data_IF_503078792336
#
_entry.id   IF_503078792336
#
_cell.length_a   1.000
_cell.length_b   1.000
_cell.length_c   1.000
_cell.angle_alpha   90.00
_cell.angle_beta   90.00
_cell.angle_gamma   90.00
#
_symmetry.space_group_name_H-M   'P 1'
#
loop_
_entity.id
_entity.type
_entity.pdbx_description
1 polymer ?
#
# COMPACT_ATOMS: atom_id res chain seq x y z
N UNK A 1 -61.87 15.10 36.71
CA UNK A 1 -61.83 15.96 38.30
C UNK A 1 -61.41 14.37 38.73
N UNK A 2 -60.23 14.66 39.42
CA UNK A 2 -59.46 13.44 40.45
C UNK A 2 -59.43 12.00 40.26
N UNK A 3 -58.44 11.64 40.84
CA UNK A 3 -57.25 11.84 41.15
C UNK A 3 -56.74 10.65 41.38
N UNK A 4 -55.03 10.35 41.28
CA UNK A 4 -54.60 9.80 42.37
C UNK A 4 -54.20 7.98 41.97
N UNK A 5 -53.39 8.05 42.10
CA UNK A 5 -52.03 6.62 42.39
C UNK A 5 -52.24 5.41 42.75
N UNK A 6 -51.69 4.66 42.20
CA UNK A 6 -50.59 4.37 42.75
C UNK A 6 -49.31 3.55 41.87
N UNK A 7 -47.64 3.84 41.94
CA UNK A 7 -46.49 3.52 41.72
C UNK A 7 -46.29 2.17 42.35
N UNK A 8 -46.37 0.74 41.29
CA UNK A 8 -45.85 -0.27 41.77
C UNK A 8 -45.01 -0.70 40.41
N UNK A 9 -43.94 -0.20 40.47
CA UNK A 9 -42.70 -0.78 39.75
C UNK A 9 -42.04 -2.38 40.18
N UNK A 10 -42.36 -3.63 39.41
CA UNK A 10 -41.79 -4.45 40.10
C UNK A 10 -40.85 -4.78 39.23
N UNK A 11 -39.47 -4.30 39.18
CA UNK A 11 -38.49 -4.25 38.98
C UNK A 11 -37.58 -6.01 38.58
N UNK A 12 -38.48 -6.52 37.49
CA UNK A 12 -37.74 -7.94 37.12
C UNK A 12 -36.38 -8.06 36.87
N UNK A 13 -35.30 -8.02 37.61
CA UNK A 13 -34.36 -8.58 37.54
C UNK A 13 -34.40 -9.88 36.88
N UNK A 14 -34.05 -10.20 34.91
CA UNK A 14 -33.66 -11.58 34.59
C UNK A 14 -32.68 -11.17 33.91
N UNK A 15 -31.45 -12.49 34.47
CA UNK A 15 -30.43 -12.43 33.75
C UNK A 15 -30.50 -12.21 32.06
N UNK A 16 -29.70 -11.39 31.43
CA UNK A 16 -29.26 -11.65 30.02
C UNK A 16 -28.30 -11.95 30.00
N UNK A 17 -28.03 -13.84 29.95
CA UNK A 17 -26.83 -14.38 29.96
C UNK A 17 -25.95 -14.01 28.25
N UNK A 18 -25.59 -13.04 28.07
CA UNK A 18 -24.71 -13.02 26.87
C UNK A 18 -23.36 -13.50 27.06
N UNK A 19 -23.54 -14.52 25.87
CA UNK A 19 -21.62 -15.56 25.74
C UNK A 19 -20.75 -14.45 25.77
N UNK A 20 -19.89 -14.23 26.55
CA UNK A 20 -19.04 -13.75 26.11
C UNK A 20 -18.44 -14.16 25.63
N UNK A 21 -18.22 -14.12 24.15
CA UNK A 21 -17.51 -14.54 23.41
C UNK A 21 -16.06 -13.71 22.98
N UNK A 22 -15.06 -14.15 23.92
CA UNK A 22 -13.44 -13.97 23.75
C UNK A 22 -12.91 -13.20 22.05
N UNK A 23 -13.58 -12.05 21.38
CA UNK A 23 -13.23 -12.05 20.52
C UNK A 23 -12.29 -11.25 20.34
N UNK A 24 -11.22 -11.32 20.72
CA UNK A 24 -9.33 -10.73 20.26
C UNK A 24 -10.03 -10.36 18.69
N UNK A 25 -10.45 -9.08 18.53
CA UNK A 25 -10.40 -8.45 17.31
C UNK A 25 -9.54 -7.26 18.30
N UNK A 26 -7.95 -7.76 17.97
CA UNK A 26 -6.83 -7.48 17.16
C UNK A 26 -7.55 -5.69 16.51
N UNK A 27 -6.81 -4.34 17.08
CA UNK A 27 -6.00 -3.44 16.59
C UNK A 27 -6.66 -3.38 15.42
N UNK A 28 -7.56 -2.83 14.95
CA UNK A 28 -8.00 -2.20 13.78
C UNK A 28 -7.77 -0.42 14.08
N UNK A 29 -6.13 -0.29 14.29
CA UNK A 29 -5.67 0.75 14.80
C UNK A 29 -4.91 1.04 13.80
N UNK A 30 -5.92 1.69 12.52
CA UNK A 30 -5.68 2.19 11.49
C UNK A 30 -3.53 3.04 11.08
N UNK A 31 -3.19 1.67 10.92
CA UNK A 31 -1.72 1.92 9.95
C UNK A 31 -2.28 1.70 8.38
N UNK A 32 -3.04 2.95 7.59
CA UNK A 32 -2.96 2.55 5.92
C UNK A 32 -1.88 1.71 5.16
N UNK A 33 -1.35 0.87 5.67
CA UNK A 33 -0.75 0.27 4.74
C UNK A 33 -1.13 -0.01 3.39
N UNK A 34 -0.65 0.26 2.27
CA UNK A 34 -1.42 -0.83 1.21
C UNK A 34 -1.39 -1.64 1.01
N UNK A 35 -2.04 -2.28 0.60
CA UNK A 35 -1.94 -3.78 0.40
C UNK A 35 -1.05 -4.52 -0.69
N UNK A 36 -0.86 -5.58 -0.68
CA UNK A 36 0.29 -6.32 -1.93
C UNK A 36 -0.38 -5.16 -3.12
N UNK A 37 -1.67 -5.75 -3.62
CA UNK A 37 -2.42 -5.46 -4.84
C UNK A 37 -2.29 -3.77 -5.09
N UNK A 38 -3.08 -3.30 -4.70
CA UNK A 38 -3.08 -1.81 -4.40
C UNK A 38 -1.32 -1.25 -4.33
N UNK A 39 -0.44 -1.51 -4.09
CA UNK A 39 1.40 -1.19 -4.52
C UNK A 39 1.79 -2.00 -5.72
N UNK A 40 1.39 -3.25 -5.92
CA UNK A 40 1.55 -3.41 -7.90
C UNK A 40 1.02 -2.67 -8.58
N UNK A 41 -0.39 -2.22 -8.14
CA UNK A 41 -1.15 -1.53 -8.84
C UNK A 41 -0.30 0.20 -9.34
N UNK A 42 0.12 0.80 -7.58
CA UNK A 42 0.36 1.65 -8.28
C UNK A 42 2.36 1.69 -9.04
N UNK A 43 2.89 0.77 -8.85
CA UNK A 43 4.24 0.15 -8.93
C UNK A 43 3.82 0.26 -10.62
N UNK A 44 2.61 -0.36 -11.41
CA UNK A 44 2.07 -0.65 -12.84
C UNK A 44 1.61 1.11 -13.18
N UNK A 45 1.20 1.93 -12.43
CA UNK A 45 1.15 3.10 -12.83
C UNK A 45 1.71 4.13 -12.95
N UNK A 46 3.06 3.56 -12.28
CA UNK A 46 4.49 4.78 -12.55
C UNK A 46 5.43 4.13 -13.62
N UNK A 47 5.46 3.08 -14.07
CA UNK A 47 5.65 2.48 -15.37
C UNK A 47 5.46 2.59 -16.35
N UNK A 48 4.13 2.85 -16.51
CA UNK A 48 3.12 3.50 -17.61
C UNK A 48 3.52 4.80 -18.12
N UNK A 49 3.78 5.52 -17.03
CA UNK A 49 4.15 7.31 -17.12
C UNK A 49 5.26 7.39 -17.19
N UNK A 50 6.24 6.33 -17.75
CA UNK A 50 7.58 6.43 -17.56
C UNK A 50 8.47 7.68 -16.54
N UNK A 51 8.49 7.74 -15.59
CA UNK A 51 8.39 8.85 -14.61
C UNK A 51 10.00 8.17 -13.97
N UNK A 52 10.87 7.88 -14.82
CA UNK A 52 12.19 7.28 -14.33
C UNK A 52 13.23 8.16 -13.55
N UNK A 53 12.67 9.16 -13.96
CA UNK A 53 13.73 10.77 -13.16
C UNK A 53 13.22 10.98 -12.02
N UNK A 54 12.23 10.63 -11.24
CA UNK A 54 11.64 10.65 -10.38
C UNK A 54 12.65 10.40 -8.84
N UNK A 55 13.73 11.08 -8.83
CA UNK A 55 14.93 10.96 -7.28
C UNK A 55 13.73 10.76 -6.25
N UNK A 56 12.99 9.99 -5.72
CA UNK A 56 12.07 10.30 -4.96
C UNK A 56 11.18 8.82 -4.74
N UNK A 57 10.00 9.26 -3.49
CA UNK A 57 8.93 8.33 -3.10
C UNK A 57 8.18 7.82 -4.03
N UNK A 58 7.95 8.62 -5.41
CA UNK A 58 7.10 8.19 -6.25
C UNK A 58 7.60 7.22 -7.23
N UNK A 59 9.49 7.07 -7.37
CA UNK A 59 9.65 6.30 -8.66
C UNK A 59 9.06 4.78 -8.28
N UNK A 60 9.23 3.98 -9.55
CA UNK A 60 9.00 2.85 -10.04
C UNK A 60 9.88 2.02 -8.87
N UNK A 61 11.17 2.34 -8.98
CA UNK A 61 11.65 1.49 -8.35
C UNK A 61 11.83 1.66 -7.05
N UNK A 62 11.40 2.74 -6.21
CA UNK A 62 11.67 2.75 -5.03
C UNK A 62 10.22 2.53 -4.33
N UNK A 63 9.06 2.37 -5.18
CA UNK A 63 8.03 1.05 -4.68
C UNK A 63 7.96 -0.20 -4.68
N UNK A 64 9.36 -0.62 -5.97
CA UNK A 64 9.39 -2.00 -6.23
C UNK A 64 10.33 -2.41 -5.09
N UNK A 65 11.63 -1.34 -4.36
CA UNK A 65 12.42 -2.03 -3.41
C UNK A 65 11.14 -1.78 -2.29
N UNK A 66 10.28 -1.17 -1.65
CA UNK A 66 9.21 -1.01 -0.50
C UNK A 66 8.68 -2.64 -0.60
N UNK A 67 7.68 -2.87 -1.86
CA UNK A 67 7.54 -3.71 -1.94
C UNK A 67 8.14 -5.06 -1.34
N UNK A 68 9.20 -5.44 -2.01
CA UNK A 68 9.69 -6.78 -1.60
C UNK A 68 10.43 -6.61 -0.05
N UNK A 69 10.47 -5.65 0.89
CA UNK A 69 10.89 -5.37 1.77
C UNK A 69 9.44 -5.92 2.61
N UNK A 70 8.28 -5.36 2.03
CA UNK A 70 6.81 -5.65 2.93
C UNK A 70 6.78 -7.28 2.58
N UNK A 71 6.49 -7.77 0.78
CA UNK A 71 6.19 -8.86 0.92
C UNK A 71 7.42 -9.60 0.27
N UNK A 72 7.98 -10.01 0.56
CA UNK A 72 9.37 -10.63 0.23
C UNK A 72 9.15 -11.84 -0.55
N UNK A 73 7.84 -12.79 -0.14
CA UNK A 73 7.49 -13.86 -0.98
C UNK A 73 6.67 -13.69 -1.94
N UNK A 74 5.93 -12.29 -2.45
CA UNK A 74 5.43 -11.86 -3.69
C UNK A 74 6.27 -11.91 -4.92
N UNK A 75 6.28 -12.76 -5.35
CA UNK A 75 6.77 -12.80 -6.70
C UNK A 75 6.32 -12.33 -8.02
N UNK A 76 5.30 -11.48 -7.96
CA UNK A 76 4.59 -10.65 -9.06
C UNK A 76 5.17 -9.68 -9.34
N UNK A 77 6.10 -8.71 -8.11
CA UNK A 77 6.95 -7.93 -8.56
C UNK A 77 8.06 -7.98 -9.54
N UNK A 78 8.27 -9.45 -9.64
CA UNK A 78 10.07 -9.47 -10.69
C UNK A 78 9.62 -8.91 -11.88
N UNK A 79 8.15 -9.51 -12.53
CA UNK A 79 8.23 -8.84 -14.07
C UNK A 79 8.26 -7.09 -13.93
N UNK A 80 7.50 -6.97 -13.27
CA UNK A 80 7.57 -5.43 -12.85
C UNK A 80 8.53 -4.32 -12.89
N UNK A 81 9.89 -5.47 -12.19
CA UNK A 81 11.24 -4.96 -11.79
C UNK A 81 12.01 -5.03 -13.32
N UNK A 82 11.89 -6.30 -13.97
CA UNK A 82 12.55 -6.09 -15.42
C UNK A 82 12.01 -4.86 -16.19
N UNK A 83 10.43 -5.18 -16.26
CA UNK A 83 10.00 -3.89 -17.12
C UNK A 83 10.95 -2.43 -16.91
N UNK A 84 11.01 -1.99 -15.67
CA UNK A 84 11.43 -1.57 -14.76
C UNK A 84 13.23 -0.83 -15.21
N UNK A 85 13.47 -2.38 -15.68
CA UNK A 85 14.70 -2.08 -16.25
C UNK A 85 15.64 -1.91 -17.16
N UNK A 86 14.39 -2.33 -18.28
CA UNK A 86 14.14 -2.73 -19.58
C UNK A 86 13.92 -1.39 -20.00
N UNK A 87 13.02 -0.73 -19.44
CA UNK A 87 12.95 1.06 -19.69
C UNK A 87 14.07 1.92 -19.18
N UNK A 88 14.59 2.03 -17.87
CA UNK A 88 16.07 2.09 -17.60
C UNK A 88 17.21 2.16 -18.70
N UNK A 89 17.35 1.45 -19.15
CA UNK A 89 18.27 0.72 -20.25
C UNK A 89 17.83 1.86 -21.30
N UNK A 90 16.74 1.33 -22.20
CA UNK A 90 16.31 2.15 -23.68
C UNK A 90 16.50 3.60 -23.04
N UNK A 91 16.09 3.99 -22.03
CA UNK A 91 16.43 5.91 -21.35
C UNK A 91 17.50 5.84 -21.49
N UNK A 92 18.28 5.07 -21.44
CA UNK A 92 19.86 5.72 -20.88
C UNK A 92 20.67 5.23 -22.52
N UNK A 93 20.23 4.58 -23.00
CA UNK A 93 20.26 4.60 -24.79
C UNK A 93 20.09 6.03 -25.94
N UNK A 94 18.79 6.26 -25.28
CA UNK A 94 18.57 7.92 -26.06
C UNK A 94 19.17 8.80 -25.25
N UNK A 95 19.82 9.15 -24.14
CA UNK A 95 20.56 9.92 -23.66
C UNK A 95 22.40 9.82 -24.19
N UNK A 96 22.23 8.71 -24.65
CA UNK A 96 23.97 8.34 -25.16
C UNK A 96 23.67 8.73 -26.19
N UNK A 97 22.71 8.43 -27.14
CA UNK A 97 22.68 9.34 -28.74
C UNK A 97 22.50 10.38 -28.76
N UNK A 98 21.80 11.57 -27.98
CA UNK A 98 21.96 12.98 -27.54
C UNK A 98 23.22 13.31 -27.14
N UNK A 99 24.52 12.66 -26.67
CA UNK A 99 25.44 13.00 -26.00
C UNK A 99 25.47 13.09 -24.66
N UNK A 100 24.10 13.29 -24.21
CA UNK A 100 24.24 13.12 -22.58
C UNK A 100 24.44 12.36 -21.66
N UNK A 101 26.17 11.85 -21.53
CA UNK A 101 26.81 10.74 -20.87
C UNK A 101 26.66 10.74 -19.17
N UNK A 102 25.94 12.38 -19.15
CA UNK A 102 25.61 12.49 -17.79
C UNK A 102 24.76 11.68 -17.11
N UNK A 103 23.80 12.24 -17.77
CA UNK A 103 21.83 11.49 -17.48
C UNK A 103 22.24 9.83 -18.10
N UNK A 104 22.67 9.57 -18.45
CA UNK A 104 23.02 7.68 -18.90
C UNK A 104 23.59 7.18 -17.88
N UNK A 105 24.83 8.27 -17.82
CA UNK A 105 25.50 7.10 -16.41
C UNK A 105 24.90 6.94 -15.24
N UNK A 106 23.92 8.07 -14.62
CA UNK A 106 23.12 8.30 -13.14
C UNK A 106 21.97 7.66 -13.17
N UNK A 107 21.48 6.66 -14.84
CA UNK A 107 20.84 5.95 -14.74
C UNK A 107 21.12 4.83 -14.58
N UNK A 108 22.56 4.67 -14.83
CA UNK A 108 23.23 3.11 -15.33
C UNK A 108 23.44 2.87 -14.06
N UNK A 109 23.90 3.88 -12.92
CA UNK A 109 23.90 3.58 -11.61
C UNK A 109 22.79 2.91 -10.93
N UNK A 110 21.45 2.78 -11.17
CA UNK A 110 20.46 2.89 -10.63
C UNK A 110 19.68 1.19 -10.90
N UNK A 111 20.46 0.86 -11.93
CA UNK A 111 20.39 -0.64 -12.56
C UNK A 111 21.03 -2.16 -11.03
#
# INVERSE_FOLDING_TARGET
MELMRKCWILVLFFSVQVPVQATQLQSSELSSELSADEMLALITADLKTNRFDSLGMTSAMYRIDQFRQQWPYDFRVVPLAYQWAEASRRQAEVWLEQGDHQAARQMAEQL
#
